data_IF_715077625839
#
_entry.id   IF_715077625839
#
_cell.length_a   1.000
_cell.length_b   1.000
_cell.length_c   1.000
_cell.angle_alpha   90.00
_cell.angle_beta   90.00
_cell.angle_gamma   90.00
#
_symmetry.space_group_name_H-M   'P 1'
#
loop_
_entity.id
_entity.type
_entity.pdbx_description
1 polymer ?
#
# COMPACT_ATOMS: atom_id res chain seq x y z
N UNK A 1 6.98 -12.41 -53.05
CA UNK A 1 5.45 -13.42 -53.33
C UNK A 1 5.75 -14.73 -52.09
N UNK A 2 6.46 -15.14 -52.52
CA UNK A 2 6.79 -16.35 -51.20
C UNK A 2 7.02 -15.89 -50.20
N UNK A 3 7.36 -14.84 -49.48
CA UNK A 3 8.08 -14.25 -48.49
C UNK A 3 6.30 -13.44 -47.56
N UNK A 4 5.26 -13.55 -48.06
CA UNK A 4 4.07 -13.01 -47.81
C UNK A 4 3.31 -14.29 -47.45
N UNK A 5 3.41 -15.73 -48.12
CA UNK A 5 2.45 -16.72 -48.18
C UNK A 5 2.66 -17.47 -46.72
N UNK A 6 4.26 -17.65 -46.60
CA UNK A 6 5.18 -18.25 -45.44
C UNK A 6 4.84 -17.09 -44.15
N UNK A 7 4.53 -16.15 -44.27
CA UNK A 7 4.00 -15.54 -43.16
C UNK A 7 2.61 -15.31 -42.85
N UNK A 8 1.77 -15.79 -44.10
CA UNK A 8 0.54 -15.98 -43.83
C UNK A 8 0.18 -17.56 -43.13
N UNK A 9 0.51 -18.25 -43.41
CA UNK A 9 0.35 -19.40 -43.31
C UNK A 9 0.84 -20.02 -41.24
N UNK A 10 2.03 -19.16 -41.30
CA UNK A 10 2.46 -19.49 -39.95
C UNK A 10 1.64 -18.56 -39.17
N UNK A 11 1.43 -17.46 -39.51
CA UNK A 11 0.36 -16.29 -38.41
C UNK A 11 -1.08 -17.35 -38.30
N UNK A 12 -1.67 -18.40 -39.25
CA UNK A 12 -2.58 -19.38 -39.15
C UNK A 12 -2.37 -19.97 -38.05
N UNK A 13 -1.65 -21.11 -38.20
CA UNK A 13 -1.12 -22.22 -37.45
C UNK A 13 -1.34 -21.36 -36.06
N UNK A 14 0.11 -20.56 -35.64
CA UNK A 14 -0.23 -19.83 -34.67
C UNK A 14 -1.36 -19.26 -34.08
N UNK A 15 -2.78 -18.74 -35.08
CA UNK A 15 -3.93 -18.60 -34.19
C UNK A 15 -4.69 -19.61 -34.02
N UNK A 16 -4.69 -20.78 -34.81
CA UNK A 16 -5.40 -21.51 -34.92
C UNK A 16 -5.07 -22.18 -33.39
N UNK A 17 -3.94 -22.41 -33.02
CA UNK A 17 -3.16 -23.09 -31.55
C UNK A 17 -3.97 -22.46 -30.27
N UNK A 18 -3.58 -20.76 -30.75
CA UNK A 18 -4.30 -19.65 -29.68
C UNK A 18 -5.41 -19.72 -29.53
N UNK A 19 -6.07 -19.94 -30.29
CA UNK A 19 -7.71 -19.79 -29.84
C UNK A 19 -7.82 -20.85 -28.91
N UNK A 20 -8.03 -22.06 -29.24
CA UNK A 20 -8.18 -23.16 -28.25
C UNK A 20 -7.67 -23.23 -27.23
N UNK A 21 -6.31 -22.69 -26.91
CA UNK A 21 -5.48 -22.85 -25.74
C UNK A 21 -5.10 -21.44 -24.58
N UNK A 22 -6.26 -20.50 -25.26
CA UNK A 22 -5.99 -19.13 -24.09
C UNK A 22 -7.53 -19.15 -23.83
N UNK A 23 -8.14 -20.24 -23.00
CA UNK A 23 -9.81 -20.35 -22.74
C UNK A 23 -9.75 -20.94 -20.99
N UNK A 24 -7.91 -21.83 -20.69
CA UNK A 24 -7.77 -22.19 -19.20
C UNK A 24 -6.42 -22.44 -18.98
N UNK A 25 -5.90 -21.25 -18.13
CA UNK A 25 -5.14 -21.39 -17.13
C UNK A 25 -4.96 -19.97 -16.65
N UNK A 26 -5.69 -19.53 -15.77
CA UNK A 26 -5.03 -18.93 -14.62
C UNK A 26 -5.90 -19.54 -13.53
N UNK A 27 -5.23 -20.95 -12.90
CA UNK A 27 -5.56 -21.54 -11.63
C UNK A 27 -4.54 -22.26 -10.72
N UNK A 28 -3.58 -21.45 -10.10
CA UNK A 28 -3.32 -22.00 -8.84
C UNK A 28 -4.35 -22.66 -8.23
N UNK A 29 -4.30 -23.72 -8.26
CA UNK A 29 -5.77 -25.08 -6.82
C UNK A 29 -5.49 -26.13 -7.39
N UNK A 30 -4.60 -27.27 -6.65
CA UNK A 30 -5.18 -28.03 -6.70
C UNK A 30 -6.46 -28.33 -5.37
N UNK A 31 -7.22 -29.09 -5.95
CA UNK A 31 -7.46 -30.22 -5.25
C UNK A 31 -7.76 -31.58 -6.20
N UNK A 32 -7.70 -33.10 -5.83
CA UNK A 32 -8.01 -34.62 -6.28
C UNK A 32 -8.99 -34.35 -6.13
N UNK A 33 -9.83 -35.14 -7.14
CA UNK A 33 -10.48 -35.79 -7.61
C UNK A 33 -11.76 -35.30 -8.58
N UNK A 34 -11.63 -35.54 -9.88
CA UNK A 34 -12.11 -35.69 -11.00
C UNK A 34 -12.12 -36.45 -12.13
N UNK A 35 -11.86 -37.59 -12.61
CA UNK A 35 -11.04 -37.70 -13.79
C UNK A 35 -11.78 -39.25 -13.95
N UNK A 36 -13.29 -39.53 -13.94
CA UNK A 36 -13.49 -40.68 -14.83
C UNK A 36 -15.10 -40.54 -15.94
N UNK A 37 -15.20 -39.53 -16.08
CA UNK A 37 -16.07 -39.35 -17.65
C UNK A 37 -16.07 -38.38 -18.58
N UNK A 38 -15.01 -38.72 -19.55
CA UNK A 38 -14.56 -38.44 -20.76
C UNK A 38 -14.01 -39.16 -22.14
N UNK A 39 -13.92 -40.92 -21.43
CA UNK A 39 -12.72 -41.50 -22.19
C UNK A 39 -13.99 -42.52 -23.67
N UNK A 40 -15.18 -41.62 -23.39
CA UNK A 40 -16.10 -43.06 -24.54
C UNK A 40 -16.87 -42.40 -25.85
N UNK A 41 -16.50 -41.48 -26.11
CA UNK A 41 -16.59 -40.63 -27.63
C UNK A 41 -16.02 -40.52 -28.95
N UNK A 42 -14.35 -41.18 -28.92
CA UNK A 42 -13.48 -41.00 -30.24
C UNK A 42 -13.29 -42.03 -30.66
N UNK A 43 -13.87 -44.00 -30.61
CA UNK A 43 -13.64 -44.44 -31.43
C UNK A 43 -14.25 -44.99 -32.96
N UNK A 44 -14.18 -43.67 -33.27
CA UNK A 44 -14.31 -44.05 -35.27
C UNK A 44 -12.94 -43.18 -35.66
N UNK A 45 -12.14 -44.20 -36.19
CA UNK A 45 -11.30 -43.51 -37.53
C UNK A 45 -12.12 -43.35 -38.21
N UNK A 46 -12.01 -42.64 -39.57
CA UNK A 46 -10.55 -41.66 -39.99
C UNK A 46 -10.44 -40.97 -40.75
N UNK A 47 -9.36 -40.16 -41.61
CA UNK A 47 -8.11 -40.84 -42.41
C UNK A 47 -6.62 -39.86 -42.67
N UNK A 48 -5.87 -40.91 -42.78
CA UNK A 48 -4.29 -40.00 -42.43
C UNK A 48 -4.35 -38.84 -43.35
N UNK A 49 -4.14 -38.00 -42.64
CA UNK A 49 -3.38 -36.70 -42.84
C UNK A 49 -1.99 -36.24 -41.74
N UNK A 50 -1.65 -36.98 -41.08
CA UNK A 50 -0.92 -36.39 -40.29
C UNK A 50 0.55 -36.01 -40.99
N UNK A 51 0.74 -36.79 -41.83
CA UNK A 51 2.50 -36.82 -42.43
C UNK A 51 2.75 -35.93 -43.21
N UNK A 52 1.72 -34.69 -43.37
CA UNK A 52 1.67 -33.54 -44.62
C UNK A 52 2.68 -32.43 -43.89
N UNK A 53 2.55 -32.26 -42.96
CA UNK A 53 2.81 -31.62 -42.00
C UNK A 53 3.95 -31.25 -41.55
N UNK A 54 4.31 -33.15 -41.10
CA UNK A 54 5.75 -33.24 -40.23
C UNK A 54 6.99 -33.18 -41.21
N UNK A 55 6.29 -33.91 -42.57
CA UNK A 55 7.14 -33.91 -44.17
C UNK A 55 7.06 -32.38 -44.38
N UNK A 56 6.37 -31.30 -44.14
CA UNK A 56 7.13 -30.30 -44.74
C UNK A 56 7.72 -29.20 -43.87
N UNK A 57 7.40 -29.76 -42.63
CA UNK A 57 8.77 -29.07 -41.43
C UNK A 57 9.92 -29.54 -41.77
N UNK A 58 10.20 -31.17 -41.34
CA UNK A 58 11.57 -31.69 -41.90
C UNK A 58 11.93 -31.49 -43.49
N UNK A 59 11.67 -31.42 -44.65
CA UNK A 59 12.20 -30.73 -45.67
C UNK A 59 12.47 -29.30 -45.70
N UNK A 60 11.82 -28.13 -44.66
CA UNK A 60 11.92 -27.27 -44.25
C UNK A 60 13.59 -26.99 -43.36
N UNK A 61 13.67 -27.71 -42.14
CA UNK A 61 14.99 -28.26 -41.86
C UNK A 61 16.14 -28.33 -42.66
N UNK A 62 16.04 -29.32 -43.61
CA UNK A 62 17.32 -29.40 -44.49
C UNK A 62 17.66 -28.35 -45.54
N UNK A 63 17.04 -27.33 -45.45
CA UNK A 63 17.53 -25.96 -46.42
C UNK A 63 18.29 -25.38 -45.85
N UNK A 64 19.85 -25.18 -46.51
CA UNK A 64 20.95 -24.87 -45.87
C UNK A 64 21.33 -23.50 -45.93
N UNK A 65 20.14 -22.47 -45.91
CA UNK A 65 19.62 -21.34 -46.22
C UNK A 65 19.59 -20.75 -45.08
N UNK A 66 19.77 -20.78 -43.67
CA UNK A 66 19.75 -20.01 -42.57
C UNK A 66 20.28 -21.42 -41.30
N UNK A 67 20.94 -21.48 -40.80
CA UNK A 67 21.62 -22.23 -39.60
C UNK A 67 20.98 -22.01 -38.17
N UNK A 68 20.63 -20.82 -38.04
CA UNK A 68 20.25 -19.98 -36.91
C UNK A 68 18.73 -20.15 -37.13
N UNK A 69 18.10 -20.20 -38.14
CA UNK A 69 16.64 -20.42 -38.05
C UNK A 69 16.24 -21.79 -37.87
N UNK A 70 17.20 -22.75 -38.06
CA UNK A 70 17.02 -24.02 -38.02
C UNK A 70 17.26 -24.66 -36.52
N UNK A 71 18.18 -23.89 -35.56
CA UNK A 71 17.92 -23.65 -34.32
C UNK A 71 16.67 -23.43 -33.31
N UNK A 72 16.23 -21.99 -33.96
CA UNK A 72 15.10 -21.74 -33.48
C UNK A 72 13.35 -22.37 -33.87
N UNK A 73 13.66 -23.01 -35.42
CA UNK A 73 12.48 -24.14 -35.50
C UNK A 73 12.67 -25.29 -34.38
N UNK A 74 13.78 -25.67 -34.33
CA UNK A 74 14.36 -27.24 -33.57
C UNK A 74 13.49 -26.26 -31.57
N UNK A 75 14.07 -24.97 -31.39
CA UNK A 75 13.35 -24.88 -30.19
C UNK A 75 11.77 -24.77 -30.56
N UNK A 76 11.28 -24.98 -31.26
CA UNK A 76 9.64 -24.24 -31.42
C UNK A 76 9.35 -25.81 -31.40
N UNK A 77 9.92 -26.41 -32.14
CA UNK A 77 9.15 -28.22 -32.89
C UNK A 77 9.44 -29.39 -31.85
N UNK A 78 10.45 -28.81 -30.43
CA UNK A 78 10.78 -29.85 -29.16
C UNK A 78 9.77 -29.63 -28.04
N UNK A 79 8.70 -29.11 -28.43
CA UNK A 79 7.38 -28.99 -27.45
C UNK A 79 6.15 -28.76 -27.27
N UNK A 80 5.90 -29.99 -26.52
CA UNK A 80 4.63 -29.65 -25.43
C UNK A 80 4.14 -28.85 -24.69
N UNK A 81 4.93 -28.66 -24.01
CA UNK A 81 4.51 -27.14 -22.85
C UNK A 81 5.83 -25.95 -22.59
N UNK A 82 5.65 -25.08 -23.78
CA UNK A 82 6.45 -23.52 -23.60
C UNK A 82 6.67 -22.60 -22.26
N UNK A 83 7.62 -22.61 -21.73
CA UNK A 83 7.69 -21.92 -20.53
C UNK A 83 8.65 -20.18 -20.25
N UNK A 84 8.72 -19.82 -19.96
CA UNK A 84 9.27 -18.56 -20.03
C UNK A 84 10.64 -19.25 -19.42
N UNK A 85 10.73 -20.13 -18.90
CA UNK A 85 12.22 -20.51 -18.06
C UNK A 85 12.88 -21.46 -19.08
N UNK A 86 12.30 -22.46 -19.74
CA UNK A 86 12.59 -23.03 -20.81
C UNK A 86 13.35 -22.32 -21.92
N UNK A 87 12.60 -20.91 -22.00
CA UNK A 87 13.21 -20.49 -23.22
C UNK A 87 14.47 -19.55 -22.88
N UNK A 88 14.63 -18.97 -21.96
CA UNK A 88 16.22 -18.85 -21.25
C UNK A 88 17.01 -19.84 -21.33
N UNK A 89 16.56 -20.88 -20.80
CA UNK A 89 17.40 -22.09 -20.44
C UNK A 89 17.89 -22.20 -21.73
N UNK A 90 17.56 -22.58 -22.91
CA UNK A 90 17.40 -22.60 -24.54
C UNK A 90 18.44 -21.72 -24.89
N UNK A 91 17.94 -20.32 -24.74
CA UNK A 91 19.06 -19.19 -24.70
C UNK A 91 20.60 -19.68 -24.38
N UNK A 92 20.65 -19.90 -22.97
CA UNK A 92 21.52 -19.80 -22.28
C UNK A 92 22.74 -21.44 -22.99
N UNK A 93 21.91 -22.66 -23.23
CA UNK A 93 22.97 -24.01 -23.94
C UNK A 93 23.17 -23.53 -25.07
N UNK A 94 22.66 -22.66 -26.01
CA UNK A 94 23.45 -22.47 -27.71
C UNK A 94 24.23 -21.32 -26.75
N UNK A 95 24.40 -20.20 -26.40
CA UNK A 95 25.51 -19.36 -25.98
C UNK A 95 26.92 -20.44 -25.37
N UNK A 96 26.29 -21.12 -24.70
CA UNK A 96 27.63 -22.09 -24.03
C UNK A 96 28.11 -23.05 -24.90
N UNK A 97 27.31 -23.08 -25.59
CA UNK A 97 27.66 -24.29 -26.66
C UNK A 97 29.02 -24.56 -27.04
N UNK A 98 30.21 -25.23 -26.99
CA UNK A 98 31.31 -24.75 -27.75
C UNK A 98 31.51 -25.59 -29.40
N UNK A 99 30.21 -26.03 -29.82
CA UNK A 99 30.18 -26.88 -31.13
C UNK A 99 29.22 -25.73 -31.93
N UNK A 100 29.08 -24.59 -31.17
CA UNK A 100 28.04 -23.49 -32.19
C UNK A 100 29.51 -22.46 -33.01
N UNK A 101 29.33 -21.70 -33.80
CA UNK A 101 30.71 -20.57 -33.90
C UNK A 101 29.96 -19.35 -33.16
N UNK A 102 31.27 -19.05 -33.34
CA UNK A 102 30.69 -17.45 -32.24
C UNK A 102 29.95 -16.61 -33.54
N UNK A 103 30.54 -16.35 -35.09
CA UNK A 103 29.29 -15.70 -35.90
C UNK A 103 27.71 -16.09 -35.90
N UNK A 104 28.04 -17.50 -35.75
CA UNK A 104 26.54 -18.12 -35.44
C UNK A 104 25.66 -18.25 -34.36
N UNK A 105 26.16 -17.85 -33.19
CA UNK A 105 25.62 -17.34 -32.10
C UNK A 105 25.15 -16.06 -32.21
N UNK A 106 25.81 -15.31 -32.50
CA UNK A 106 25.23 -13.71 -33.05
C UNK A 106 24.23 -13.65 -33.65
N UNK A 107 24.52 -14.50 -35.12
CA UNK A 107 23.20 -14.46 -35.95
C UNK A 107 21.76 -14.74 -35.06
N UNK A 108 21.99 -16.01 -33.98
CA UNK A 108 21.21 -16.37 -33.36
C UNK A 108 20.43 -15.05 -32.37
N UNK A 109 20.89 -14.77 -31.62
CA UNK A 109 20.76 -13.69 -30.83
C UNK A 109 20.23 -12.48 -31.36
N UNK A 110 20.49 -12.05 -32.41
CA UNK A 110 20.15 -11.25 -33.18
C UNK A 110 18.45 -11.45 -33.56
N UNK A 111 18.31 -12.90 -34.34
CA UNK A 111 17.09 -13.35 -34.22
C UNK A 111 16.00 -13.40 -33.19
N UNK A 112 16.68 -13.76 -32.01
CA UNK A 112 16.21 -14.01 -31.01
C UNK A 112 15.61 -12.72 -30.70
N UNK A 113 16.42 -11.38 -30.17
CA UNK A 113 16.03 -10.45 -29.76
C UNK A 113 14.97 -9.92 -30.52
N UNK A 114 15.03 -9.80 -31.85
CA UNK A 114 14.22 -9.64 -33.20
C UNK A 114 13.05 -10.30 -32.81
N UNK A 115 12.80 -11.60 -32.77
CA UNK A 115 11.26 -12.14 -32.58
C UNK A 115 10.43 -11.72 -30.91
N UNK A 116 11.76 -11.62 -30.16
CA UNK A 116 11.05 -10.98 -28.78
C UNK A 116 10.47 -9.18 -28.61
N UNK A 117 11.22 -8.68 -30.02
CA UNK A 117 11.26 -7.48 -30.04
C UNK A 117 9.40 -6.94 -30.65
N UNK A 118 9.71 -8.17 -31.55
CA UNK A 118 7.87 -8.01 -32.16
C UNK A 118 6.86 -9.01 -31.82
N UNK A 119 7.32 -9.70 -30.69
CA UNK A 119 6.41 -10.42 -29.55
C UNK A 119 5.91 -9.42 -28.83
N UNK A 120 6.61 -8.36 -28.12
CA UNK A 120 6.36 -7.77 -27.02
C UNK A 120 5.63 -6.24 -27.93
N UNK A 121 5.71 -5.80 -28.60
CA UNK A 121 5.31 -5.31 -29.32
C UNK A 121 4.01 -5.53 -29.93
N UNK A 122 3.40 -6.59 -30.51
CA UNK A 122 2.15 -7.27 -30.76
C UNK A 122 1.68 -6.56 -29.40
N UNK A 123 2.12 -7.40 -28.36
CA UNK A 123 1.52 -7.54 -27.00
C UNK A 123 0.87 -6.47 -26.18
N UNK A 124 1.75 -5.29 -26.51
CA UNK A 124 1.57 -3.98 -26.32
C UNK A 124 0.40 -3.42 -27.16
N UNK A 125 0.74 -3.53 -28.40
CA UNK A 125 -0.57 -3.03 -29.49
C UNK A 125 -1.96 -4.34 -29.32
N UNK A 126 -1.62 -5.30 -28.88
CA UNK A 126 -2.93 -6.09 -28.55
C UNK A 126 -3.70 -5.53 -27.53
N UNK A 127 -3.02 -5.38 -26.20
CA UNK A 127 -3.31 -4.82 -24.64
C UNK A 127 -4.17 -3.11 -24.75
N UNK A 128 -3.34 -2.81 -26.03
CA UNK A 128 -3.52 -1.40 -26.26
C UNK A 128 -5.32 -1.49 -26.89
N UNK A 129 -5.00 -2.22 -28.22
CA UNK A 129 -6.69 -2.86 -28.91
C UNK A 129 -7.69 -3.10 -27.41
N UNK A 130 -7.63 -3.70 -26.60
CA UNK A 130 -8.10 -4.16 -25.66
C UNK A 130 -8.74 -3.32 -25.16
N UNK A 131 -7.91 -2.42 -24.19
CA UNK A 131 -8.62 -1.28 -23.59
C UNK A 131 -9.14 -0.23 -24.47
N UNK A 132 -9.10 0.01 -25.53
CA UNK A 132 -9.71 0.88 -26.31
C UNK A 132 -11.30 0.24 -26.78
N UNK A 133 -11.34 -1.08 -26.85
CA UNK A 133 -12.75 -1.48 -27.04
C UNK A 133 -13.35 -2.19 -25.64
N UNK A 134 -12.75 -2.36 -24.82
CA UNK A 134 -13.72 -2.93 -23.40
C UNK A 134 -14.62 -1.58 -23.37
N UNK A 135 -15.59 -2.03 -22.70
CA UNK A 135 -16.72 -1.63 -21.85
C UNK A 135 -16.22 -0.60 -20.82
N UNK A 136 -16.49 0.69 -20.42
CA UNK A 136 -16.41 1.52 -19.81
C UNK A 136 -17.42 0.94 -18.47
N UNK A 137 -17.14 0.25 -17.15
CA UNK A 137 -18.27 -0.13 -16.23
C UNK A 137 -18.16 0.69 -15.75
N UNK A 138 -17.29 1.85 -14.83
CA UNK A 138 -17.72 2.59 -13.96
C UNK A 138 -17.17 3.93 -14.41
N UNK A 139 -17.93 4.98 -14.69
CA UNK A 139 -17.84 6.13 -15.54
C UNK A 139 -17.98 7.15 -14.05
N UNK A 140 -18.68 6.84 -12.74
CA UNK A 140 -18.72 7.21 -11.56
C UNK A 140 -18.07 7.18 -10.41
N UNK A 141 -17.68 8.58 -9.78
CA UNK A 141 -16.71 8.55 -8.57
C UNK A 141 -18.29 7.88 -7.44
N UNK A 142 -16.91 7.32 -6.39
CA UNK A 142 -17.03 6.54 -5.14
C UNK A 142 -18.62 7.84 -4.85
N UNK A 143 -18.56 8.90 -5.15
CA UNK A 143 -19.78 9.78 -4.37
C UNK A 143 -21.04 10.33 -5.83
N UNK A 144 -21.11 8.95 -6.47
CA UNK A 144 -21.91 9.36 -7.42
C UNK A 144 -21.59 10.10 -8.94
N UNK A 145 -20.35 11.39 -8.29
CA UNK A 145 -20.27 12.01 -9.55
C UNK A 145 -19.74 11.66 -10.73
N UNK A 146 -19.92 12.10 -11.95
CA UNK A 146 -19.25 11.86 -13.43
C UNK A 146 -18.03 12.16 -13.43
N UNK A 147 -17.13 11.05 -13.96
CA UNK A 147 -15.50 10.94 -13.89
C UNK A 147 -15.36 11.98 -15.60
N UNK A 148 -14.66 12.55 -15.48
CA UNK A 148 -14.50 13.16 -16.65
C UNK A 148 -13.03 12.48 -16.92
N UNK A 149 -13.27 11.60 -17.72
CA UNK A 149 -11.52 11.17 -19.07
C UNK A 149 -11.11 12.30 -19.21
N UNK A 150 -11.04 13.55 -19.38
CA UNK A 150 -10.13 14.28 -19.93
C UNK A 150 -9.12 14.66 -18.98
N UNK A 151 -9.57 14.53 -17.54
CA UNK A 151 -8.89 15.30 -16.26
C UNK A 151 -7.58 14.95 -16.30
N UNK A 152 -6.42 15.15 -16.00
CA UNK A 152 -5.75 14.47 -16.16
C UNK A 152 -5.15 13.73 -14.59
N UNK A 153 -6.19 14.11 -13.25
CA UNK A 153 -6.02 13.29 -12.21
C UNK A 153 -6.85 11.86 -12.37
N UNK A 154 -7.62 11.56 -13.61
CA UNK A 154 -8.16 10.27 -13.67
C UNK A 154 -7.18 9.54 -14.68
N UNK A 155 -7.28 8.14 -14.16
CA UNK A 155 -6.93 6.81 -14.62
C UNK A 155 -7.48 6.29 -15.06
N UNK A 156 -7.13 5.14 -16.01
CA UNK A 156 -8.46 3.88 -16.47
C UNK A 156 -7.51 2.63 -16.30
N UNK A 157 -8.00 1.64 -15.65
CA UNK A 157 -6.81 0.36 -15.42
C UNK A 157 -8.21 -0.29 -15.78
N UNK A 158 -7.72 -1.31 -16.90
CA UNK A 158 -8.16 -2.38 -17.30
C UNK A 158 -7.99 -3.58 -16.80
N UNK A 159 -9.18 -4.25 -16.21
CA UNK A 159 -8.95 -5.73 -15.34
C UNK A 159 -10.08 -6.28 -15.71
N UNK A 160 -10.11 -7.67 -16.03
CA UNK A 160 -10.94 -8.36 -16.20
C UNK A 160 -11.79 -7.86 -17.19
N UNK A 161 -11.46 -7.55 -18.59
CA UNK A 161 -11.91 -6.68 -19.77
C UNK A 161 -12.69 -5.88 -19.82
N UNK A 162 -12.78 -5.32 -18.68
CA UNK A 162 -13.22 -4.13 -18.50
C UNK A 162 -12.83 -2.48 -17.84
N UNK A 163 -12.80 -1.63 -18.50
CA UNK A 163 -12.23 -0.39 -17.94
C UNK A 163 -12.47 0.22 -17.00
N UNK A 164 -11.92 0.74 -15.58
CA UNK A 164 -12.67 0.78 -14.63
C UNK A 164 -11.54 2.31 -14.36
N UNK A 165 -12.64 3.72 -13.98
CA UNK A 165 -11.99 4.93 -14.02
C UNK A 165 -11.58 4.83 -12.50
N UNK A 166 -10.67 5.84 -12.20
CA UNK A 166 -10.73 6.08 -10.88
C UNK A 166 -9.82 7.60 -11.17
N UNK A 167 -10.17 8.26 -9.62
CA UNK A 167 -9.86 9.80 -9.56
C UNK A 167 -8.41 9.40 -8.58
N UNK A 168 -7.49 10.16 -8.62
CA UNK A 168 -5.81 10.11 -7.69
C UNK A 168 -6.44 10.05 -6.19
N UNK A 169 -7.45 10.58 -5.73
CA UNK A 169 -7.60 10.54 -4.41
C UNK A 169 -8.72 9.58 -3.98
N UNK A 170 -9.31 9.03 -4.85
CA UNK A 170 -9.63 7.09 -4.94
C UNK A 170 -8.17 6.15 -4.77
N UNK A 171 -7.79 6.44 -5.61
CA UNK A 171 -6.35 5.16 -5.31
C UNK A 171 -5.51 5.95 -4.31
N UNK A 172 -5.51 6.86 -3.97
CA UNK A 172 -4.73 7.30 -2.49
C UNK A 172 -5.74 6.45 -1.30
N UNK A 173 -6.73 6.47 -0.93
CA UNK A 173 -7.38 6.00 -0.48
C UNK A 173 -7.67 4.93 -0.07
N UNK A 174 -7.55 3.74 -0.90
CA UNK A 174 -7.79 2.60 -1.64
C UNK A 174 -6.62 2.02 -0.99
N UNK A 175 -5.60 2.63 -1.56
CA UNK A 175 -3.99 1.97 -1.50
C UNK A 175 -3.88 2.33 0.48
N UNK A 176 -4.10 3.26 0.63
CA UNK A 176 -3.89 3.78 2.31
C UNK A 176 -4.24 2.76 3.08
N UNK A 177 -6.17 2.89 2.99
CA UNK A 177 -6.99 1.52 3.27
C UNK A 177 -6.10 0.07 3.68
N UNK A 178 -5.58 -0.56 2.41
CA UNK A 178 -5.14 -1.50 1.69
C UNK A 178 -3.76 -1.67 2.83
N UNK A 179 -2.73 -0.56 2.70
CA UNK A 179 -1.50 -0.68 3.12
C UNK A 179 -1.18 -0.30 5.12
N UNK A 180 -2.11 0.53 5.16
CA UNK A 180 -1.84 0.92 6.52
C UNK A 180 -3.02 0.29 7.07
N UNK A 181 -3.93 -0.70 7.14
CA UNK A 181 -4.23 -1.75 7.39
C UNK A 181 -3.65 -2.13 8.95
N UNK A 182 -4.41 -1.99 9.65
CA UNK A 182 -3.36 -2.56 11.20
C UNK A 182 -4.88 -3.14 12.44
N UNK A 183 -4.02 -3.53 13.64
CA UNK A 183 -4.96 -4.45 13.91
C UNK A 183 -4.62 -4.07 15.62
N UNK A 184 -4.94 -3.77 16.47
CA UNK A 184 -4.17 -3.30 17.62
C UNK A 184 -2.99 -2.18 17.97
N UNK A 185 -2.32 -1.49 16.77
CA UNK A 185 -1.60 -0.87 16.24
C UNK A 185 -0.74 -1.91 15.69
N UNK A 186 -0.70 -3.18 15.73
CA UNK A 186 0.11 -3.66 14.90
C UNK A 186 -0.58 -3.72 13.10
N UNK A 187 0.41 -3.54 12.84
CA UNK A 187 0.76 -3.26 11.15
C UNK A 187 0.39 -5.07 10.66
N UNK A 188 -1.30 -4.81 9.61
CA UNK A 188 -1.22 -6.04 8.88
C UNK A 188 -1.49 -5.46 7.30
N UNK A 189 -0.70 -5.28 6.79
CA UNK A 189 -0.92 -4.52 5.54
C UNK A 189 -1.57 -5.48 4.42
N UNK A 190 -3.18 -4.90 3.59
CA UNK A 190 -3.52 -5.90 3.38
C UNK A 190 -3.04 -5.60 1.49
N UNK A 191 -3.32 -6.81 1.01
CA UNK A 191 -3.51 -6.54 -0.85
C UNK A 191 -4.13 -5.51 -1.43
N UNK A 192 -3.94 -4.46 -1.61
CA UNK A 192 -4.53 -3.76 -2.86
C UNK A 192 -5.54 -4.65 -3.81
N UNK A 193 -6.72 -4.04 -3.91
CA UNK A 193 -7.58 -4.23 -4.40
C UNK A 193 -9.02 -3.31 -5.37
N UNK A 194 -9.06 -3.92 -6.21
CA UNK A 194 -10.29 -3.03 -6.85
C UNK A 194 -11.51 -3.04 -6.33
N UNK A 195 -11.96 -1.88 -5.96
CA UNK A 195 -13.28 -2.16 -5.08
C UNK A 195 -14.51 -2.38 -5.73
N UNK A 196 -14.83 -2.78 -6.92
CA UNK A 196 -15.50 -2.93 -8.05
C UNK A 196 -15.70 -4.25 -8.34
N UNK A 197 -14.89 -5.12 -8.18
CA UNK A 197 -15.38 -6.59 -8.28
C UNK A 197 -13.91 -7.55 -7.52
N UNK A 198 -13.36 -6.77 -6.55
CA UNK A 198 -12.83 -7.25 -5.32
C UNK A 198 -11.50 -8.04 -5.64
N UNK A 199 -11.18 -7.72 -6.99
CA UNK A 199 -10.06 -8.38 -7.83
C UNK A 199 -8.39 -7.59 -7.14
N UNK A 200 -7.36 -8.34 -6.87
CA UNK A 200 -6.03 -7.98 -6.34
C UNK A 200 -5.29 -7.05 -8.06
N UNK A 201 -4.96 -5.73 -7.13
CA UNK A 201 -3.73 -4.94 -8.75
C UNK A 201 -3.11 -5.87 -8.57
N UNK A 202 -2.60 -6.51 -9.95
CA UNK A 202 -1.55 -6.94 -10.62
C UNK A 202 -0.47 -5.96 -10.37
N UNK A 203 0.91 -6.16 -10.24
CA UNK A 203 1.84 -5.49 -10.68
C UNK A 203 2.21 -4.37 -11.46
N UNK A 204 1.92 -5.10 -12.58
CA UNK A 204 1.94 -4.24 -13.81
C UNK A 204 0.86 -3.67 -13.72
N UNK A 205 -0.08 -3.32 -12.80
CA UNK A 205 -1.13 -2.59 -12.33
C UNK A 205 -0.40 -1.06 -11.72
N UNK A 206 0.19 -1.71 -10.30
CA UNK A 206 0.44 -1.08 -9.73
C UNK A 206 1.65 0.21 -10.23
N UNK A 207 2.43 -0.69 -10.64
CA UNK A 207 3.10 0.17 -11.58
C UNK A 207 2.99 1.63 -12.61
N UNK A 208 1.82 1.47 -12.95
CA UNK A 208 0.96 1.87 -14.05
C UNK A 208 0.76 3.47 -12.74
N UNK A 209 0.09 2.76 -11.90
CA UNK A 209 -0.76 3.93 -11.05
C UNK A 209 0.63 4.66 -10.27
N UNK A 210 1.84 4.37 -9.97
CA UNK A 210 3.25 4.61 -9.23
C UNK A 210 3.52 5.20 -10.82
N UNK A 211 3.72 5.18 -11.67
CA UNK A 211 4.21 6.26 -12.55
C UNK A 211 3.20 7.21 -13.20
N UNK A 212 1.89 7.07 -13.15
CA UNK A 212 0.86 7.73 -13.35
C UNK A 212 0.72 9.28 -12.25
N UNK A 213 0.75 8.94 -10.78
CA UNK A 213 0.74 9.77 -9.33
C UNK A 213 2.28 10.71 -9.55
N UNK A 214 3.62 9.94 -10.07
CA UNK A 214 5.00 10.48 -9.92
C UNK A 214 4.63 11.39 -11.26
N UNK A 215 4.23 11.45 -12.10
CA UNK A 215 3.87 12.67 -13.28
C UNK A 215 3.11 13.66 -12.70
N UNK A 216 2.69 13.94 -11.84
CA UNK A 216 1.90 15.09 -11.07
C UNK A 216 2.38 15.27 -10.41
N UNK A 217 1.96 16.65 -10.23
CA UNK A 217 2.61 17.91 -9.35
C UNK A 217 2.19 17.90 -7.79
N UNK A 218 1.84 16.81 -7.38
CA UNK A 218 1.72 16.49 -6.15
C UNK A 218 2.52 14.88 -5.29
N UNK A 219 2.83 15.05 -4.32
CA UNK A 219 3.66 13.94 -3.11
C UNK A 219 2.82 12.87 -3.55
N UNK A 220 3.41 11.78 -3.77
CA UNK A 220 2.94 10.73 -3.72
C UNK A 220 2.59 10.20 -2.50
N UNK A 221 1.82 9.43 -1.91
CA UNK A 221 1.72 8.64 -0.95
C UNK A 221 2.60 7.75 -0.04
N UNK A 222 3.23 8.71 1.23
CA UNK A 222 4.80 7.58 1.84
C UNK A 222 4.88 6.31 1.59
N UNK A 223 3.44 5.85 2.16
CA UNK A 223 3.41 4.18 2.40
C UNK A 223 2.90 3.76 0.60
N UNK A 224 2.41 3.97 -0.27
CA UNK A 224 2.68 3.77 -1.61
C UNK A 224 3.77 4.09 -2.20
N UNK A 225 4.72 4.92 -1.77
CA UNK A 225 6.36 4.94 -2.46
C UNK A 225 7.25 3.87 -1.94
N UNK A 226 6.70 4.18 -0.05
CA UNK A 226 7.59 2.73 0.64
C UNK A 226 7.35 1.36 0.01
N UNK A 227 6.29 1.11 -0.56
CA UNK A 227 5.33 -0.77 -1.43
C UNK A 227 6.00 -0.52 -2.44
N UNK A 228 6.53 0.75 -3.49
CA UNK A 228 6.99 0.64 -4.69
C UNK A 228 8.69 0.31 -4.74
N UNK A 229 9.40 0.52 -3.39
CA UNK A 229 10.74 0.76 -3.25
C UNK A 229 10.89 -1.21 -3.27
N UNK A 230 9.73 -1.46 -2.34
CA UNK A 230 9.67 -3.19 -1.98
C UNK A 230 9.35 -4.07 -3.28
N UNK A 231 9.56 -3.41 -4.53
CA UNK A 231 9.15 -3.97 -5.83
C UNK A 231 7.54 -4.57 -5.73
N UNK A 232 6.72 -3.81 -4.72
CA UNK A 232 5.10 -4.26 -4.57
C UNK A 232 5.21 -5.82 -3.95
N UNK A 233 6.16 -5.95 -3.21
CA UNK A 233 6.07 -7.24 -2.55
C UNK A 233 5.60 -6.83 -0.82
N UNK A 234 4.76 -7.18 -0.36
CA UNK A 234 4.06 -7.19 1.09
C UNK A 234 4.90 -7.47 2.19
N UNK A 235 5.40 -9.13 1.72
CA UNK A 235 6.26 -9.18 3.05
C UNK A 235 7.14 -8.76 3.17
N UNK A 236 7.76 -8.26 2.09
CA UNK A 236 9.25 -7.57 2.44
C UNK A 236 8.85 -5.52 2.60
N UNK A 237 7.39 -5.49 2.26
CA UNK A 237 7.23 -4.08 2.63
C UNK A 237 6.82 -4.36 4.60
N UNK A 238 5.80 -5.01 4.86
CA UNK A 238 5.77 -5.11 6.61
C UNK A 238 6.96 -5.21 7.23
N UNK A 239 8.11 -5.85 6.66
CA UNK A 239 9.65 -6.09 7.47
C UNK A 239 9.89 -4.52 7.13
N UNK A 240 10.18 -4.25 6.37
CA UNK A 240 11.44 -2.95 5.77
C UNK A 240 10.58 -1.48 6.61
N UNK A 241 9.19 -1.59 6.90
CA UNK A 241 8.35 -0.17 7.11
C UNK A 241 8.13 -0.58 8.34
N UNK A 242 8.10 -1.26 9.47
CA UNK A 242 7.30 -1.95 10.29
C UNK A 242 6.90 -0.20 11.23
N UNK A 243 8.33 0.50 11.44
CA UNK A 243 8.01 1.46 12.31
C UNK A 243 7.49 2.62 11.65
N UNK A 244 7.46 3.02 10.19
CA UNK A 244 6.73 3.81 9.24
C UNK A 244 5.36 3.21 9.51
N UNK A 245 4.65 1.79 9.52
CA UNK A 245 3.52 1.73 9.34
C UNK A 245 2.45 1.61 10.48
N UNK A 246 4.00 1.55 12.05
CA UNK A 246 3.42 1.39 13.25
C UNK A 246 2.49 3.12 13.89
N UNK A 247 3.59 4.01 13.09
CA UNK A 247 3.64 5.70 13.65
C UNK A 247 2.03 6.02 12.73
N UNK A 248 2.08 5.03 11.51
CA UNK A 248 0.93 5.44 10.37
C UNK A 248 0.12 5.27 11.56
N UNK A 249 -0.45 3.68 11.76
CA UNK A 249 -1.70 3.26 12.75
C UNK A 249 -1.65 3.88 13.75
N UNK A 250 -0.75 4.44 14.66
CA UNK A 250 -0.85 5.50 15.80
C UNK A 250 -1.67 6.89 15.33
N UNK A 251 -1.39 7.59 14.07
CA UNK A 251 -1.91 8.68 13.97
C UNK A 251 -3.47 8.30 13.25
N UNK A 252 -3.69 7.35 12.57
CA UNK A 252 -4.82 6.69 12.09
C UNK A 252 -5.99 6.52 13.49
N UNK A 253 -5.58 5.53 14.41
CA UNK A 253 -6.20 5.62 15.91
C UNK A 253 -6.41 6.94 16.37
N UNK A 254 -5.88 7.73 16.28
CA UNK A 254 -6.15 9.05 17.37
C UNK A 254 -6.87 10.47 16.32
N UNK A 255 -6.95 9.86 14.85
CA UNK A 255 -7.74 10.20 13.97
C UNK A 255 -9.30 10.14 13.45
N UNK A 256 -9.38 8.82 13.42
CA UNK A 256 -10.45 7.95 12.86
C UNK A 256 -11.43 7.85 14.26
N UNK A 257 -10.67 7.17 15.24
CA UNK A 257 -11.42 6.93 16.66
C UNK A 257 -12.80 7.86 17.19
N UNK A 258 -13.69 7.57 17.79
CA UNK A 258 -14.60 7.66 17.95
C UNK A 258 -14.47 8.71 19.25
N UNK A 259 -15.06 10.17 19.42
CA UNK A 259 -14.76 11.23 21.02
C UNK A 259 -14.83 10.20 22.12
N UNK A 260 -15.70 9.18 22.22
CA UNK A 260 -15.82 8.19 23.70
C UNK A 260 -14.95 7.21 23.78
N UNK A 261 -14.16 6.48 22.95
CA UNK A 261 -13.03 6.02 23.09
C UNK A 261 -11.25 6.55 23.23
N UNK A 262 -11.47 8.10 22.58
CA UNK A 262 -10.64 8.68 23.04
C UNK A 262 -10.68 9.54 24.07
N UNK A 263 -12.24 9.68 24.40
CA UNK A 263 -12.19 10.02 25.63
C UNK A 263 -11.62 9.06 27.46
N UNK A 264 -11.70 7.78 26.72
CA UNK A 264 -11.94 7.03 27.90
C UNK A 264 -9.94 6.40 27.95
N UNK A 265 -9.12 7.01 26.50
CA UNK A 265 -7.98 7.02 26.53
C UNK A 265 -6.98 7.93 27.35
N UNK A 266 -7.78 8.86 27.30
CA UNK A 266 -7.37 10.79 28.07
C UNK A 266 -7.52 10.33 29.16
N UNK A 267 -8.41 9.53 30.07
CA UNK A 267 -8.73 9.06 31.15
C UNK A 267 -7.56 8.03 31.96
N UNK A 268 -7.15 7.00 30.70
CA UNK A 268 -7.05 5.84 30.97
C UNK A 268 -5.28 6.48 30.78
N UNK A 269 -4.63 7.41 30.30
CA UNK A 269 -3.84 8.22 30.44
C UNK A 269 -3.17 9.44 31.92
N UNK A 270 -4.24 10.07 31.93
CA UNK A 270 -4.60 10.63 33.10
C UNK A 270 -4.34 9.16 34.55
N UNK A 271 -4.89 8.57 34.40
CA UNK A 271 -4.73 7.59 35.81
C UNK A 271 -3.30 6.54 35.74
N UNK A 272 -2.74 6.56 34.81
CA UNK A 272 -1.01 5.98 34.28
C UNK A 272 -0.66 7.07 34.80
N UNK A 273 -0.65 8.35 34.39
CA UNK A 273 -0.02 9.63 35.54
C UNK A 273 0.45 9.51 36.29
N UNK A 274 1.54 10.35 36.88
CA UNK A 274 1.97 10.71 37.87
C UNK A 274 0.77 11.79 38.81
N UNK A 275 0.04 12.70 37.58
CA UNK A 275 -0.69 13.65 37.81
C UNK A 275 -2.70 13.13 38.37
N UNK A 276 -2.66 11.92 38.40
CA UNK A 276 -3.35 10.71 38.58
C UNK A 276 -4.67 11.91 40.15
N UNK A 277 -3.92 12.54 41.31
CA UNK A 277 -4.53 13.08 41.80
C UNK A 277 -4.51 14.23 41.74
N UNK A 278 -4.03 15.02 40.81
CA UNK A 278 -4.68 16.57 40.83
C UNK A 278 -5.49 16.90 39.39
N UNK A 279 -4.97 15.92 38.71
CA UNK A 279 -5.92 16.09 37.52
C UNK A 279 -7.36 15.23 37.87
N UNK A 280 -8.44 15.60 38.26
CA UNK A 280 -9.53 14.91 38.41
C UNK A 280 -10.85 15.50 37.70
N UNK A 281 -11.11 14.71 36.32
CA UNK A 281 -12.26 14.84 35.36
C UNK A 281 -13.48 14.55 36.01
N UNK A 282 -14.78 15.56 36.37
CA UNK A 282 -15.91 14.80 36.52
C UNK A 282 -16.22 13.98 35.48
N UNK A 283 -17.35 13.03 36.20
CA UNK A 283 -17.78 12.20 34.93
C UNK A 283 -19.13 12.77 33.54
N UNK A 284 -19.43 14.07 34.29
CA UNK A 284 -20.50 14.35 32.92
C UNK A 284 -19.53 15.74 32.60
N UNK A 285 -18.36 15.75 32.24
CA UNK A 285 -17.76 17.05 32.08
C UNK A 285 -17.71 16.38 30.09
N UNK A 286 -17.99 18.04 29.85
CA UNK A 286 -17.82 18.05 28.19
C UNK A 286 -17.18 16.81 27.69
N UNK A 287 -17.24 15.96 27.00
CA UNK A 287 -16.34 15.41 25.92
C UNK A 287 -15.57 15.81 24.97
N UNK A 288 -16.14 16.69 24.35
CA UNK A 288 -15.75 17.34 23.09
C UNK A 288 -14.33 18.39 23.47
N UNK A 289 -14.66 19.27 24.70
CA UNK A 289 -13.83 20.26 25.21
C UNK A 289 -12.35 19.34 25.43
N UNK A 290 -12.77 18.38 26.67
CA UNK A 290 -11.97 16.99 26.88
C UNK A 290 -10.52 16.56 25.71
N UNK A 291 -11.23 15.80 24.69
CA UNK A 291 -10.48 16.00 23.34
C UNK A 291 -9.74 16.49 23.08
N UNK A 292 -10.74 17.74 22.91
CA UNK A 292 -9.64 18.94 22.16
C UNK A 292 -8.84 19.37 22.37
N UNK A 293 -8.38 19.59 24.20
CA UNK A 293 -7.32 20.35 24.81
C UNK A 293 -6.48 19.04 24.93
N UNK A 294 -6.54 17.75 25.10
CA UNK A 294 -5.54 16.66 25.57
C UNK A 294 -5.27 15.58 24.50
N UNK A 295 -6.18 15.69 23.62
CA UNK A 295 -5.72 14.70 22.06
C UNK A 295 -4.27 15.28 21.69
N UNK A 296 -3.66 16.60 21.54
CA UNK A 296 -2.32 16.42 21.45
C UNK A 296 -1.57 15.58 21.89
N UNK A 297 -1.50 16.02 23.54
CA UNK A 297 -0.79 15.53 25.03
C UNK A 297 -1.13 14.16 24.45
N UNK A 298 -2.32 13.80 24.31
CA UNK A 298 -2.60 12.15 24.24
C UNK A 298 -1.42 11.24 22.59
N UNK A 299 -1.17 12.13 21.74
CA UNK A 299 -0.33 11.85 20.58
C UNK A 299 1.10 11.49 20.95
N UNK A 300 1.32 12.35 22.09
CA UNK A 300 2.93 12.02 22.50
C UNK A 300 2.99 10.80 23.71
N UNK A 301 1.66 10.81 24.65
CA UNK A 301 1.57 9.33 25.04
C UNK A 301 1.63 8.14 24.24
N UNK A 302 0.96 8.29 23.14
CA UNK A 302 0.96 7.16 22.22
C UNK A 302 2.46 6.91 21.78
N UNK A 303 2.99 7.86 20.98
CA UNK A 303 4.28 7.88 20.53
C UNK A 303 5.02 7.57 21.52
N UNK A 304 5.29 7.58 22.68
CA UNK A 304 6.10 7.22 23.41
C UNK A 304 6.04 5.70 24.25
N UNK A 305 4.94 5.64 23.85
CA UNK A 305 4.45 4.05 24.46
C UNK A 305 4.28 2.91 23.31
N UNK A 306 3.88 3.41 22.45
CA UNK A 306 3.99 2.22 20.89
C UNK A 306 4.70 2.59 19.81
N UNK A 307 5.48 3.38 19.95
CA UNK A 307 6.04 3.69 18.90
C UNK A 307 7.43 2.76 18.74
N UNK A 308 7.85 2.51 17.60
CA UNK A 308 9.02 1.43 17.13
C UNK A 308 10.45 1.60 17.13
N UNK A 309 10.45 3.20 17.22
CA UNK A 309 11.98 3.94 17.24
C UNK A 309 11.87 4.49 18.14
N UNK A 310 13.32 4.51 19.46
CA UNK A 310 13.83 4.38 20.38
C UNK A 310 14.20 6.05 20.84
N UNK A 311 14.43 6.80 19.70
CA UNK A 311 14.84 8.36 19.81
C UNK A 311 13.24 8.77 19.48
N UNK A 312 12.42 8.49 18.89
CA UNK A 312 11.15 9.06 18.80
C UNK A 312 10.16 8.87 20.39
N UNK A 313 10.37 7.58 20.69
CA UNK A 313 9.92 7.22 21.96
C UNK A 313 10.43 8.06 23.07
N UNK A 314 11.37 8.06 23.32
CA UNK A 314 12.26 9.03 24.36
C UNK A 314 11.92 10.66 24.72
N UNK A 315 12.06 10.86 22.90
CA UNK A 315 11.70 12.32 22.62
C UNK A 315 10.04 12.84 23.16
N UNK A 316 9.31 11.83 22.91
CA UNK A 316 8.01 11.77 22.81
C UNK A 316 7.39 11.68 24.35
N UNK A 317 8.11 11.01 25.16
CA UNK A 317 8.09 10.51 26.18
C UNK A 317 8.00 11.86 27.32
N UNK A 318 9.19 12.55 26.93
CA UNK A 318 9.55 14.03 27.64
C UNK A 318 8.99 15.08 27.13
N UNK A 319 8.47 15.33 25.95
CA UNK A 319 7.52 16.15 25.57
C UNK A 319 5.97 16.07 25.95
N UNK A 320 5.89 14.68 26.22
CA UNK A 320 4.30 14.45 26.98
C UNK A 320 4.12 14.52 28.74
N UNK A 321 5.44 14.36 29.14
CA UNK A 321 6.04 14.54 30.76
C UNK A 321 5.49 16.29 31.12
N UNK A 322 6.79 16.88 29.97
CA UNK A 322 6.86 18.42 30.55
C UNK A 322 5.42 18.88 29.99
N UNK A 323 4.30 18.95 28.91
CA UNK A 323 3.11 18.78 28.22
C UNK A 323 2.32 19.11 29.34
N UNK A 324 2.02 17.75 30.03
CA UNK A 324 1.46 17.37 31.01
C UNK A 324 1.15 18.50 32.69
N UNK A 325 2.47 18.31 32.87
CA UNK A 325 2.89 18.71 33.82
C UNK A 325 2.39 20.40 34.06
N UNK A 326 3.29 21.39 32.93
CA UNK A 326 2.22 22.52 32.56
C UNK A 326 1.18 23.06 32.26
N UNK A 327 0.10 21.60 31.70
CA UNK A 327 -0.92 21.90 31.69
C UNK A 327 -1.60 21.83 32.94
N UNK A 328 -1.72 20.97 33.41
CA UNK A 328 -1.87 20.70 35.17
C UNK A 328 -1.50 21.93 36.01
N UNK A 329 -0.46 22.32 36.14
CA UNK A 329 0.21 23.95 36.31
C UNK A 329 -0.78 24.95 36.29
N UNK A 330 -0.85 25.03 34.75
CA UNK A 330 -1.99 26.72 34.49
C UNK A 330 -3.56 26.10 34.46
N UNK A 331 -3.94 24.82 34.57
CA UNK A 331 -5.32 24.96 34.59
C UNK A 331 -5.91 23.66 35.76
N UNK A 332 -5.33 24.65 37.27
CA UNK A 332 -5.86 22.82 38.58
C UNK A 332 -7.10 22.89 38.48
N UNK A 333 -7.76 23.90 38.18
CA UNK A 333 -9.56 23.36 38.21
C UNK A 333 -10.17 22.78 36.70
N UNK A 334 -9.09 22.98 35.58
CA UNK A 334 -9.98 21.80 34.72
C UNK A 334 -10.58 20.58 34.75
N UNK A 335 -11.81 20.46 34.42
CA UNK A 335 -12.83 19.22 34.03
C UNK A 335 -13.38 18.95 35.91
N UNK A 336 -13.02 20.38 36.78
CA UNK A 336 -13.78 19.96 37.80
C UNK A 336 -15.16 21.01 37.64
N UNK A 337 -16.42 20.16 38.24
CA UNK A 337 -17.45 20.43 38.32
C UNK A 337 -17.67 21.89 39.47
N UNK A 338 -18.21 23.23 39.03
CA UNK A 338 -18.90 24.23 40.10
C UNK A 338 -20.16 24.55 39.88
N UNK A 339 -20.89 24.90 41.35
CA UNK A 339 -22.20 24.94 41.42
C UNK A 339 -22.09 26.01 42.29
N UNK A 340 -23.20 26.99 41.52
CA UNK A 340 -23.55 28.44 41.51
C UNK A 340 -24.66 28.55 42.06
N UNK A 341 -25.07 29.34 43.28
CA UNK A 341 -26.32 29.34 43.44
C UNK A 341 -26.95 30.22 43.17
N UNK A 342 -27.63 30.80 42.40
CA UNK A 342 -28.62 32.19 42.00
C UNK A 342 -29.52 31.64 42.63
N UNK A 343 -29.93 33.53 43.09
CA UNK A 343 -30.72 33.80 44.49
C UNK A 343 -31.72 34.56 43.47
N UNK A 344 -32.83 34.44 42.77
CA UNK A 344 -34.09 35.01 42.43
C UNK A 344 -34.44 35.82 43.40
N UNK A 345 -34.51 36.84 43.60
CA UNK A 345 -35.26 37.49 44.87
C UNK A 345 -36.79 38.02 43.80
N UNK A 346 -37.81 37.41 44.23
CA UNK A 346 -39.17 38.13 43.66
C UNK A 346 -39.57 38.84 45.00
N UNK A 347 -39.66 39.90 44.49
CA UNK A 347 -39.92 41.43 45.45
C UNK A 347 -41.78 40.90 45.81
N UNK A 348 -42.36 40.30 45.18
CA UNK A 348 -43.86 40.11 45.49
C UNK A 348 -43.64 39.08 46.69
N UNK A 349 -43.06 38.15 46.49
CA UNK A 349 -43.42 36.84 47.63
C UNK A 349 -41.55 36.83 48.73
N UNK A 350 -42.05 36.57 49.48
CA UNK A 350 -40.69 36.40 50.76
C UNK A 350 -40.26 34.89 50.92
N UNK A 351 -40.28 34.30 49.68
CA UNK A 351 -39.68 33.04 49.28
C UNK A 351 -38.48 33.11 48.75
N UNK A 352 -37.46 32.83 48.87
CA UNK A 352 -36.25 33.25 47.65
C UNK A 352 -36.04 31.14 47.15
N UNK A 353 -36.64 31.70 46.45
CA UNK A 353 -36.39 30.07 45.44
C UNK A 353 -35.12 30.39 44.96
N UNK A 354 -33.69 29.30 45.40
CA UNK A 354 -32.69 29.31 44.68
C UNK A 354 -32.36 28.23 44.01
N UNK A 355 -32.33 28.50 42.40
CA UNK A 355 -32.08 27.28 41.41
C UNK A 355 -30.50 27.24 41.60
N UNK A 356 -29.72 25.89 41.55
CA UNK A 356 -28.71 25.58 41.21
C UNK A 356 -27.98 25.86 40.13
N UNK A 357 -27.13 26.82 39.27
CA UNK A 357 -26.90 26.19 37.75
C UNK A 357 -25.33 25.53 38.30
N UNK A 358 -25.17 24.67 37.27
CA UNK A 358 -23.88 23.76 37.27
C UNK A 358 -22.80 24.56 36.06
N UNK A 359 -21.85 24.68 36.34
CA UNK A 359 -21.02 24.97 35.37
C UNK A 359 -19.71 23.87 35.20
N UNK A 360 -18.99 23.43 34.33
CA UNK A 360 -17.76 22.89 33.70
C UNK A 360 -16.74 24.00 33.87
N UNK A 361 -15.76 23.98 34.80
CA UNK A 361 -14.28 24.79 34.01
C UNK A 361 -13.66 24.02 32.84
N UNK A 362 -14.14 25.36 31.84
CA UNK A 362 -13.55 24.73 30.46
C UNK A 362 -12.42 25.58 29.69
N UNK A 363 -12.17 26.61 30.57
CA UNK A 363 -11.40 27.54 30.49
C UNK A 363 -9.63 27.24 30.51
N UNK A 364 -9.08 27.22 29.43
CA UNK A 364 -7.73 26.81 29.17
C UNK A 364 -7.13 28.15 29.04
N UNK A 365 -5.73 28.46 30.34
CA UNK A 365 -4.54 29.04 30.12
C UNK A 365 -3.96 28.34 29.23
N UNK A 366 -3.07 29.43 28.25
CA UNK A 366 -2.36 28.95 27.13
C UNK A 366 -1.09 29.74 27.52
N UNK A 367 0.18 29.04 27.66
CA UNK A 367 1.79 29.68 27.15
C UNK A 367 1.85 29.27 26.01
N UNK A 368 2.92 30.67 25.72
CA UNK A 368 3.02 30.39 24.35
C UNK A 368 4.08 29.28 23.96
N UNK A 369 4.05 28.79 22.98
CA UNK A 369 4.60 27.53 22.70
C UNK A 369 5.94 27.58 22.27
N UNK A 370 6.77 28.37 23.20
CA UNK A 370 8.12 28.94 23.02
C UNK A 370 9.24 27.46 23.12
N UNK A 371 8.98 26.64 23.94
CA UNK A 371 9.99 25.64 24.18
C UNK A 371 10.67 24.89 23.23
N UNK A 372 10.36 24.50 22.08
CA UNK A 372 10.62 23.44 21.10
C UNK A 372 10.39 24.29 20.22
N UNK A 373 9.92 25.02 19.60
CA UNK A 373 10.13 25.75 18.35
C UNK A 373 11.43 26.29 17.63
N UNK A 374 12.00 26.73 18.51
CA UNK A 374 13.72 26.65 18.21
C UNK A 374 14.81 25.49 17.40
N UNK A 375 14.27 24.33 18.04
CA UNK A 375 15.04 23.02 17.76
C UNK A 375 14.34 23.14 16.06
N UNK A 376 15.94 22.69 15.52
CA UNK A 376 16.20 22.63 14.17
C UNK A 376 15.17 23.30 13.25
N UNK A 377 14.68 24.35 13.21
CA UNK A 377 14.02 25.51 12.09
C UNK A 377 14.77 25.64 10.75
N UNK A 378 16.03 25.77 10.61
CA UNK A 378 16.81 25.64 9.21
C UNK A 378 18.01 24.92 9.38
N UNK A 379 18.48 24.08 8.37
CA UNK A 379 19.40 23.89 7.81
C UNK A 379 20.92 24.19 7.74
N UNK A 380 20.48 25.96 7.92
CA UNK A 380 21.74 26.93 8.09
C UNK A 380 21.89 27.34 9.74
N UNK A 381 21.30 26.73 10.68
CA UNK A 381 21.45 27.02 12.20
C UNK A 381 22.40 25.55 12.15
N UNK A 382 24.02 25.67 12.04
CA UNK A 382 24.81 25.04 12.48
C UNK A 382 24.46 25.15 13.98
N UNK A 383 23.75 24.15 15.14
CA UNK A 383 24.14 24.32 16.18
C UNK A 383 25.77 24.24 16.87
N UNK A 384 26.12 24.97 17.25
CA UNK A 384 27.48 25.15 18.28
C UNK A 384 27.23 23.92 19.70
N UNK A 385 27.79 23.11 19.69
CA UNK A 385 28.09 22.57 21.26
C UNK A 385 27.53 23.01 22.21
N UNK A 386 26.56 23.93 22.39
CA UNK A 386 26.16 24.40 23.73
C UNK A 386 24.75 24.51 24.44
N UNK A 387 25.32 23.59 25.60
CA UNK A 387 24.55 23.21 26.26
C UNK A 387 22.73 22.67 26.11
N UNK A 388 22.47 23.48 25.41
CA UNK A 388 20.71 22.51 24.91
C UNK A 388 20.93 21.26 24.26
N UNK A 389 21.74 21.09 22.91
CA UNK A 389 22.01 19.92 22.44
C UNK A 389 22.33 18.79 23.50
N UNK A 390 23.15 19.43 24.23
CA UNK A 390 24.24 18.13 25.43
C UNK A 390 23.23 17.65 25.96
N UNK A 391 22.23 18.66 26.82
CA UNK A 391 21.09 18.59 27.53
C UNK A 391 19.79 17.90 27.16
N UNK A 392 19.55 17.78 25.82
CA UNK A 392 18.44 17.19 24.95
C UNK A 392 19.02 15.96 25.24
N UNK A 393 20.66 15.46 24.53
CA UNK A 393 21.50 14.24 24.25
C UNK A 393 21.01 13.63 25.70
N UNK A 394 21.33 14.38 26.91
CA UNK A 394 21.20 13.78 27.98
C UNK A 394 19.89 13.55 28.85
N UNK A 395 19.05 14.33 28.44
CA UNK A 395 17.41 14.12 29.02
C UNK A 395 16.91 13.10 28.00
N UNK A 396 17.63 13.18 26.74
CA UNK A 396 17.16 11.45 26.12
C UNK A 396 18.00 10.49 26.74
N UNK A 397 18.93 10.35 27.28
CA UNK A 397 19.74 8.93 27.85
C UNK A 397 19.20 8.44 29.00
N UNK A 398 19.04 9.67 29.73
CA UNK A 398 18.13 9.70 31.11
C UNK A 398 17.04 8.83 31.13
N UNK A 399 15.95 9.45 29.80
CA UNK A 399 14.79 8.54 29.22
C UNK A 399 15.04 7.49 29.06
N UNK A 400 16.07 6.77 28.65
CA UNK A 400 16.59 5.61 28.17
C UNK A 400 17.20 4.89 29.30
N UNK A 401 17.86 5.40 30.10
CA UNK A 401 18.05 4.77 31.45
C UNK A 401 16.79 4.30 32.43
N UNK A 402 15.87 5.20 32.46
CA UNK A 402 14.58 4.58 33.25
C UNK A 402 13.74 4.13 32.60
N UNK A 403 13.62 3.87 31.33
CA UNK A 403 12.49 2.39 30.00
C UNK A 403 13.54 0.94 30.73
N UNK A 404 14.91 0.81 31.48
CA UNK A 404 15.65 -0.30 31.09
C UNK A 404 15.25 -0.42 32.84
N UNK A 405 15.37 0.07 33.66
CA UNK A 405 14.73 -0.21 34.92
C UNK A 405 13.20 -0.78 35.47
N UNK A 406 12.74 -0.23 34.50
CA UNK A 406 10.77 -0.68 34.44
C UNK A 406 10.89 -2.41 33.76
N UNK A 407 12.01 -2.50 33.15
CA UNK A 407 11.53 -3.90 32.60
C UNK A 407 11.97 -4.87 33.43
N UNK A 408 13.41 -4.20 33.92
CA UNK A 408 14.16 -5.34 35.48
C UNK A 408 13.09 -5.87 36.39
N UNK A 409 12.16 -4.90 36.79
CA UNK A 409 11.41 -5.11 38.12
C UNK A 409 9.85 -5.99 37.18
N UNK A 410 9.88 -6.35 36.25
CA UNK A 410 8.65 -7.21 35.70
C UNK A 410 9.14 -9.03 35.61
N UNK A 411 9.99 -9.43 36.32
CA UNK A 411 10.80 -11.06 35.72
C UNK A 411 10.09 -11.42 37.05
#
# INVERSE_FOLDING_TARGET
MLTMHTFYYTTNIILKNKIVNTVVDYKFIRPANQITHLTNVLTTTPPETENDTEYKVTQFINNKTYPASSLFLTMLSSYGKYSIRFKFNYLNNILNNCFIDSEMKEQFLQLFSKIQSTYHTLNVFMFRYKMKRAATQVNKDVFLNPIDLASPRVISIYQNNNNYLFTTNDLINIINNSLGNNSDLFADPLIIKNPYNNLPFTKSILYTIYFFMKKQPFIVPELFHAFFLCNFNISIFLVKNEIMLRDYAIKEFLSKSTTNVICREIKYMISNSPHKRTLIIHPQFPKDVLVKELKPILRLYYSSHYSLNRSTRSIAMLKWRIQLEKFVKNNPQFGRRKVERILSFDCSSNNADGENKIYFMTNVHREPENLFHDFMNDHLVQYTEDADIVNFRNLILQAEEEDFEISDDSS
#
